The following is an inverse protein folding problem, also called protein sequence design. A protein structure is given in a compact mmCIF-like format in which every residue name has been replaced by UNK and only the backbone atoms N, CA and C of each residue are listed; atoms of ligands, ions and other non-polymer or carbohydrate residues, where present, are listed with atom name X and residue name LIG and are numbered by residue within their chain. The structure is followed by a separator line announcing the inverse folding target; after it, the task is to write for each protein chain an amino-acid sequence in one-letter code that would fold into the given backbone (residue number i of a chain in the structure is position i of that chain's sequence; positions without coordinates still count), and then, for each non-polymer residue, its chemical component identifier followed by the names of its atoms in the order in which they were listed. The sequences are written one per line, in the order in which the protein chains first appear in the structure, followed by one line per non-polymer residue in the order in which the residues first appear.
data_IF_390093711687
#
_entry.id   IF_390093711687
#
_cell.length_a   1.000
_cell.length_b   1.000
_cell.length_c   1.000
_cell.angle_alpha   90.00
_cell.angle_beta   90.00
_cell.angle_gamma   90.00
#
_symmetry.space_group_name_H-M   'P 1'
#
loop_
_entity.id
_entity.type
_entity.pdbx_description
1 polymer ?
#
# COMPACT_ATOMS: atom_id res chain seq x y z
N UNK A 1 -24.76 2.16 -20.17
CA UNK A 1 -23.75 3.48 -19.64
C UNK A 1 -22.58 2.93 -20.30
N UNK A 2 -22.36 3.45 -20.89
CA UNK A 2 -20.78 2.93 -21.43
C UNK A 2 -19.52 3.21 -20.44
N UNK A 3 -18.57 2.60 -19.83
CA UNK A 3 -18.01 2.48 -19.36
C UNK A 3 -16.39 2.53 -20.32
N UNK A 4 -15.91 3.67 -20.39
CA UNK A 4 -14.28 3.83 -20.36
C UNK A 4 -13.38 3.67 -19.69
N UNK A 5 -12.28 2.51 -20.07
CA UNK A 5 -11.32 2.65 -18.94
C UNK A 5 -10.06 3.35 -19.66
N UNK A 6 -9.18 3.94 -18.92
CA UNK A 6 -7.90 4.40 -19.66
C UNK A 6 -6.83 3.96 -18.90
N UNK A 7 -6.02 3.70 -19.20
CA UNK A 7 -4.58 3.00 -18.04
C UNK A 7 -3.27 4.47 -18.19
N UNK A 8 -3.31 4.81 -17.25
CA UNK A 8 -2.08 5.34 -17.16
C UNK A 8 -0.83 4.98 -16.65
N UNK A 9 0.46 4.83 -17.18
CA UNK A 9 1.31 4.44 -17.12
C UNK A 9 2.47 5.06 -16.02
N UNK A 10 2.98 4.82 -15.35
CA UNK A 10 4.41 5.66 -14.80
C UNK A 10 5.99 4.93 -14.95
N UNK A 11 6.94 5.05 -15.22
CA UNK A 11 7.66 4.85 -15.05
C UNK A 11 8.45 4.15 -13.56
N UNK A 12 9.15 3.40 -13.65
CA UNK A 12 9.18 2.69 -12.21
C UNK A 12 10.25 3.40 -11.41
N UNK A 13 9.78 3.91 -9.90
CA UNK A 13 10.38 4.55 -8.92
C UNK A 13 10.93 3.96 -7.80
N UNK A 14 12.37 4.36 -7.94
CA UNK A 14 13.01 3.81 -6.82
C UNK A 14 13.37 4.81 -5.83
N UNK A 15 12.51 4.49 -4.54
CA UNK A 15 12.62 5.89 -3.56
C UNK A 15 11.69 6.47 -3.55
N UNK A 16 11.83 7.60 -2.48
CA UNK A 16 10.38 8.61 -2.12
C UNK A 16 10.64 9.79 -3.62
N UNK A 17 9.33 9.98 -3.43
CA UNK A 17 9.35 10.93 -4.49
C UNK A 17 8.29 11.94 -4.46
N UNK A 18 7.90 13.54 -5.12
CA UNK A 18 6.93 14.05 -5.10
C UNK A 18 5.94 13.45 -5.81
N UNK A 19 5.11 13.22 -5.56
CA UNK A 19 3.78 12.38 -5.84
C UNK A 19 3.20 13.30 -7.04
N UNK A 20 2.69 14.39 -6.05
CA UNK A 20 1.79 15.84 -7.41
C UNK A 20 2.22 15.64 -8.44
N UNK A 21 3.99 15.88 -8.66
CA UNK A 21 4.52 16.59 -9.57
C UNK A 21 4.77 15.22 -10.47
N UNK A 22 4.44 13.96 -10.26
CA UNK A 22 4.92 12.82 -11.00
C UNK A 22 3.39 12.62 -11.43
N UNK A 23 1.97 13.16 -10.84
CA UNK A 23 0.72 12.20 -11.31
C UNK A 23 0.23 13.15 -12.41
N UNK A 24 1.11 15.00 -12.47
CA UNK A 24 1.27 15.86 -13.23
C UNK A 24 2.25 15.37 -14.55
N UNK A 25 3.30 14.84 -14.54
CA UNK A 25 3.68 14.46 -15.24
C UNK A 25 3.10 13.33 -16.81
N UNK A 26 2.21 12.73 -15.62
CA UNK A 26 1.61 11.02 -16.53
C UNK A 26 0.66 11.59 -16.93
N UNK A 27 -0.25 12.26 -16.25
CA UNK A 27 -1.02 12.99 -17.48
C UNK A 27 -1.50 13.98 -18.27
N UNK A 28 0.23 14.70 -18.29
CA UNK A 28 0.21 15.21 -19.61
C UNK A 28 0.98 15.17 -20.74
N UNK A 29 2.00 13.79 -20.49
CA UNK A 29 2.28 12.85 -21.31
C UNK A 29 1.48 11.74 -21.96
N UNK A 30 0.25 11.38 -21.24
CA UNK A 30 -0.93 10.93 -21.79
C UNK A 30 -1.85 11.50 -22.87
N UNK A 31 -2.05 12.57 -22.68
CA UNK A 31 -2.72 13.48 -23.29
C UNK A 31 -4.36 13.88 -22.44
N UNK A 32 -4.49 13.30 -21.45
CA UNK A 32 -6.05 12.49 -21.02
C UNK A 32 -5.96 13.73 -20.84
N UNK A 33 -7.38 14.26 -20.69
CA UNK A 33 -8.15 15.25 -20.28
C UNK A 33 -9.28 14.67 -18.97
N UNK A 34 -9.16 14.98 -17.54
CA UNK A 34 -9.53 14.95 -16.66
C UNK A 34 -10.51 15.94 -16.89
N UNK A 35 -12.58 14.98 -16.63
CA UNK A 35 -13.79 15.64 -16.60
C UNK A 35 -14.02 15.16 -15.22
N UNK A 36 -14.67 16.33 -14.60
CA UNK A 36 -15.70 16.13 -13.39
C UNK A 36 -16.82 14.96 -14.16
N UNK A 37 -16.46 13.91 -13.04
CA UNK A 37 -17.87 12.83 -12.47
C UNK A 37 -16.27 11.63 -13.20
N UNK A 38 -15.21 11.86 -13.67
CA UNK A 38 -14.53 10.90 -13.79
C UNK A 38 -13.71 10.15 -12.63
N UNK A 39 -13.36 8.84 -12.51
CA UNK A 39 -13.15 8.27 -11.44
C UNK A 39 -11.08 7.59 -11.50
N UNK A 40 -10.68 9.17 -10.69
CA UNK A 40 -9.60 7.77 -10.55
C UNK A 40 -8.90 7.21 -9.75
N UNK A 41 -8.59 5.72 -10.33
CA UNK A 41 -7.56 5.04 -9.64
C UNK A 41 -6.32 4.83 -9.90
N UNK A 42 -6.12 4.86 -8.43
CA UNK A 42 -4.44 4.77 -7.72
C UNK A 42 -3.96 3.71 -7.32
N UNK A 43 -2.78 3.18 -7.82
CA UNK A 43 -2.20 1.95 -6.79
C UNK A 43 -1.94 2.96 -5.33
N UNK A 44 -1.94 1.81 -4.39
CA UNK A 44 -1.86 2.23 -3.02
C UNK A 44 -0.39 2.36 -2.96
N UNK A 45 0.12 1.12 -3.53
CA UNK A 45 1.84 1.12 -3.45
C UNK A 45 2.73 1.90 -4.25
N UNK A 46 1.70 2.61 -5.23
CA UNK A 46 2.05 4.38 -5.72
C UNK A 46 2.30 5.22 -5.00
N UNK A 47 1.47 5.16 -3.98
CA UNK A 47 1.16 6.01 -2.85
C UNK A 47 2.35 6.17 -1.92
N UNK A 48 2.09 4.70 -1.65
CA UNK A 48 3.19 4.22 -0.65
C UNK A 48 4.75 4.52 -0.57
N UNK A 49 4.97 4.60 -2.10
CA UNK A 49 6.33 4.50 -2.42
C UNK A 49 7.03 6.31 -1.97
N UNK A 50 5.63 6.59 -3.22
CA UNK A 50 5.77 8.51 -2.79
C UNK A 50 6.04 9.15 -1.16
N UNK A 51 5.35 8.52 -0.17
CA UNK A 51 5.34 8.15 0.76
C UNK A 51 6.72 7.85 1.63
N UNK A 52 7.46 7.02 0.73
CA UNK A 52 9.24 6.45 1.18
C UNK A 52 8.04 5.36 2.32
N UNK A 53 7.72 4.71 2.61
CA UNK A 53 6.56 3.73 2.88
C UNK A 53 7.38 2.57 2.85
N UNK A 54 8.46 2.50 2.53
CA UNK A 54 9.75 1.01 2.43
C UNK A 54 10.09 0.83 3.62
N UNK A 55 10.18 -0.71 4.08
CA UNK A 55 10.78 -1.74 5.36
C UNK A 55 11.96 -2.70 4.49
N UNK A 56 12.66 -2.82 5.53
CA UNK A 56 13.45 -4.16 5.31
C UNK A 56 12.96 -5.02 6.22
N UNK A 57 12.75 -6.25 6.55
CA UNK A 57 11.95 -7.27 7.21
C UNK A 57 12.87 -7.39 7.82
N UNK A 58 14.14 -7.97 8.11
CA UNK A 58 15.22 -8.31 8.73
C UNK A 58 15.56 -7.38 9.81
N UNK A 59 15.05 -6.34 10.00
CA UNK A 59 15.51 -5.57 10.48
C UNK A 59 14.45 -5.29 12.41
N UNK A 60 13.37 -6.10 12.08
CA UNK A 60 12.38 -6.19 12.80
C UNK A 60 12.37 -7.71 14.04
N UNK A 61 12.55 -6.24 15.23
CA UNK A 61 12.58 -7.50 16.36
C UNK A 61 10.96 -7.92 16.98
N UNK A 62 10.74 -9.20 16.94
CA UNK A 62 9.49 -9.77 16.86
C UNK A 62 9.15 -9.87 18.22
N UNK A 63 8.20 -9.50 18.72
CA UNK A 63 7.52 -9.35 20.21
C UNK A 63 6.29 -10.56 20.13
N UNK A 64 6.12 -11.15 21.77
CA UNK A 64 5.17 -12.51 21.58
C UNK A 64 3.89 -12.11 21.03
N UNK A 65 3.15 -11.40 20.79
CA UNK A 65 1.91 -11.54 20.47
C UNK A 65 2.62 -11.71 19.09
N UNK A 66 3.68 -11.03 17.90
CA UNK A 66 3.02 -11.46 16.31
C UNK A 66 3.56 -12.74 16.53
N UNK A 67 4.56 -13.25 17.07
CA UNK A 67 4.81 -14.82 17.12
C UNK A 67 3.56 -15.69 17.29
N UNK A 68 2.76 -15.56 18.28
CA UNK A 68 1.48 -15.95 18.21
C UNK A 68 1.10 -16.54 16.84
N UNK A 69 0.79 -15.31 16.47
CA UNK A 69 -0.45 -14.90 15.03
C UNK A 69 0.44 -15.46 14.24
N UNK A 70 1.57 -15.51 13.93
CA UNK A 70 2.51 -16.12 12.78
C UNK A 70 2.62 -17.41 12.76
N UNK A 71 2.65 -18.27 14.33
CA UNK A 71 2.33 -19.62 14.15
C UNK A 71 1.06 -20.09 13.97
N UNK A 72 0.23 -19.23 14.57
CA UNK A 72 -1.34 -19.25 14.09
C UNK A 72 -1.90 -19.28 12.52
N UNK A 73 -1.14 -18.83 11.58
CA UNK A 73 -1.40 -18.75 10.22
C UNK A 73 -0.18 -19.22 9.42
N UNK A 74 0.48 -19.63 10.00
CA UNK A 74 1.57 -20.20 9.15
C UNK A 74 2.52 -19.38 8.19
N UNK A 75 3.09 -18.33 9.16
CA UNK A 75 3.66 -17.00 8.65
C UNK A 75 4.97 -17.00 8.82
N UNK A 76 5.72 -15.95 8.51
CA UNK A 76 7.29 -15.55 8.66
C UNK A 76 6.51 -14.31 9.71
N UNK A 77 7.59 -14.79 11.09
CA UNK A 77 7.47 -14.15 12.51
C UNK A 77 8.01 -12.93 12.20
N UNK A 78 9.02 -12.38 11.83
CA UNK A 78 9.23 -11.19 11.12
C UNK A 78 8.47 -10.17 10.35
N UNK A 79 7.90 -10.73 9.39
CA UNK A 79 7.13 -10.07 8.63
C UNK A 79 5.15 -10.11 9.63
N UNK A 80 5.02 -10.44 10.12
CA UNK A 80 3.81 -10.77 11.15
C UNK A 80 4.18 -9.59 11.80
N UNK A 81 5.61 -9.85 12.96
CA UNK A 81 5.39 -8.23 13.59
C UNK A 81 5.53 -6.93 12.97
N UNK A 82 5.47 -7.18 11.36
CA UNK A 82 5.59 -5.65 10.85
C UNK A 82 3.85 -5.51 10.65
N UNK A 83 3.21 -6.45 10.33
CA UNK A 83 1.76 -6.76 10.00
C UNK A 83 1.14 -6.36 11.18
N UNK A 84 1.22 -6.31 11.81
CA UNK A 84 1.01 -6.58 13.68
C UNK A 84 1.17 -4.95 14.14
N UNK A 85 2.15 -4.60 14.11
CA UNK A 85 2.54 -2.90 14.10
C UNK A 85 1.46 -1.87 13.53
N UNK A 86 1.25 -2.39 12.10
CA UNK A 86 0.73 -1.81 11.20
C UNK A 86 -1.02 -1.65 11.17
N UNK A 87 -1.01 -2.35 12.16
CA UNK A 87 -2.83 -3.05 11.79
C UNK A 87 -3.37 -2.17 13.44
N UNK A 88 -4.07 -1.68 13.50
CA UNK A 88 -5.21 -1.02 13.99
C UNK A 88 -5.85 -2.64 14.91
N UNK A 89 -6.01 -3.61 14.50
CA UNK A 89 -6.71 -4.93 14.93
C UNK A 89 -6.16 -5.82 13.70
N UNK A 90 -5.87 -7.24 14.51
CA UNK A 90 -5.98 -7.94 13.75
C UNK A 90 -7.32 -8.75 14.09
N UNK A 91 -8.13 -9.32 12.77
CA UNK A 91 -9.48 -9.74 12.97
C UNK A 91 -9.71 -11.38 13.09
N UNK A 92 -8.86 -11.75 11.97
CA UNK A 92 -8.96 -13.56 11.86
C UNK A 92 -7.68 -13.85 10.32
N UNK A 93 -7.50 -14.88 9.77
CA UNK A 93 -6.70 -15.06 9.00
C UNK A 93 -6.88 -16.68 8.48
N UNK A 94 -5.96 -16.97 7.45
CA UNK A 94 -5.68 -18.15 6.97
C UNK A 94 -3.99 -18.78 7.18
N UNK A 95 -3.99 -19.65 6.87
CA UNK A 95 -2.49 -19.83 6.47
C UNK A 95 -2.03 -19.00 5.02
N UNK A 96 -1.22 -18.45 5.74
CA UNK A 96 0.05 -17.57 4.28
C UNK A 96 -0.65 -15.88 4.91
N UNK A 97 -1.56 -15.97 5.76
CA UNK A 97 -1.86 -14.41 5.53
C UNK A 97 -3.28 -14.17 6.82
N UNK A 98 -2.72 -13.29 7.58
CA UNK A 98 -3.71 -12.52 8.93
C UNK A 98 -4.58 -11.34 8.00
N UNK A 99 -6.07 -11.61 8.32
CA UNK A 99 -6.81 -10.32 7.86
C UNK A 99 -6.94 -9.43 8.91
N UNK A 100 -6.63 -8.09 8.87
CA UNK A 100 -6.68 -6.52 9.51
C UNK A 100 -6.95 -5.68 9.48
N UNK A 101 -7.31 -4.98 9.94
CA UNK A 101 -7.32 -3.57 9.61
C UNK A 101 -6.47 -2.85 10.11
N UNK A 102 -5.97 -1.58 9.29
CA UNK A 102 -5.78 -0.44 9.06
C UNK A 102 -6.22 0.63 8.81
N UNK A 103 -5.58 1.59 9.01
CA UNK A 103 -6.66 3.33 8.51
C UNK A 103 -8.43 2.91 8.37
N UNK A 104 -9.15 2.03 9.50
CA UNK A 104 -10.59 2.04 9.15
C UNK A 104 -10.56 0.99 8.32
N UNK A 105 -9.87 0.19 7.10
CA UNK A 105 -9.82 -0.95 5.96
C UNK A 105 -9.17 -1.98 6.50
N UNK A 106 -10.35 -2.43 6.06
CA UNK A 106 -10.20 -4.49 6.18
C UNK A 106 -8.86 -4.80 4.90
N UNK A 107 -7.91 -5.22 5.55
CA UNK A 107 -7.17 -5.80 4.45
C UNK A 107 -6.24 -7.14 4.83
N UNK A 108 -5.84 -7.85 3.83
CA UNK A 108 -4.78 -9.11 3.85
C UNK A 108 -3.55 -8.40 4.25
N UNK A 109 -2.84 -8.96 5.57
CA UNK A 109 -1.39 -8.54 5.93
C UNK A 109 -1.49 -6.90 6.00
N UNK A 110 -2.51 -6.21 6.74
CA UNK A 110 -2.83 -4.92 6.96
C UNK A 110 -2.33 -3.86 5.45
N UNK A 111 -2.86 -4.38 4.14
CA UNK A 111 -2.34 -4.14 3.16
C UNK A 111 -0.82 -4.45 2.71
N UNK A 112 -0.42 -4.76 3.58
CA UNK A 112 1.66 -4.70 2.99
C UNK A 112 1.52 -5.52 1.83
N UNK A 113 1.99 -5.07 0.83
CA UNK A 113 2.78 -5.70 -0.24
C UNK A 113 4.39 -6.21 -0.13
N UNK A 114 4.51 -7.81 -0.41
CA UNK A 114 5.31 -8.46 -0.42
C UNK A 114 5.64 -8.59 -2.03
N UNK A 115 5.02 -8.27 -3.12
CA UNK A 115 5.16 -9.07 -4.40
C UNK A 115 6.24 -8.44 -5.14
N UNK A 116 7.14 -7.45 -4.77
CA UNK A 116 8.19 -6.78 -5.62
C UNK A 116 9.14 -6.95 -4.99
N UNK A 117 9.53 -7.73 -3.55
CA UNK A 117 10.90 -8.08 -3.11
C UNK A 117 11.58 -8.63 -3.44
N UNK A 118 12.56 -8.66 -4.56
CA UNK A 118 13.96 -9.07 -4.84
C UNK A 118 14.26 -8.53 -3.48
N UNK A 119 14.96 -9.61 -2.61
CA UNK A 119 15.46 -9.70 -1.17
C UNK A 119 14.12 -9.03 -0.15
N UNK A 120 14.68 -8.41 0.95
CA UNK A 120 13.83 -7.97 2.28
C UNK A 120 13.18 -7.00 2.49
N UNK A 121 12.68 -5.89 1.08
CA UNK A 121 11.95 -4.92 0.91
C UNK A 121 10.58 -5.70 1.37
N UNK A 122 9.71 -4.37 1.99
CA UNK A 122 8.10 -4.93 1.69
C UNK A 122 7.58 -3.25 1.77
N UNK A 123 6.39 -2.92 1.15
CA UNK A 123 6.25 -1.73 0.93
C UNK A 123 4.47 -2.07 1.67
N UNK A 124 4.35 -1.04 2.49
CA UNK A 124 3.83 -0.92 4.21
C UNK A 124 2.13 0.00 3.16
N UNK A 125 0.94 -0.29 3.86
CA UNK A 125 -0.07 0.34 2.92
C UNK A 125 -0.10 2.13 3.29
N UNK A 126 -0.85 2.89 2.66
CA UNK A 126 -0.43 4.31 2.94
C UNK A 126 -0.76 5.07 3.71
N UNK A 127 -0.53 6.18 4.20
CA UNK A 127 -0.83 6.80 5.05
C UNK A 127 -1.67 7.51 4.60
N UNK A 128 -2.49 7.72 5.99
CA UNK A 128 -4.07 8.80 5.65
C UNK A 128 -4.63 8.56 4.07
N UNK A 129 -5.12 7.26 3.86
CA UNK A 129 -5.32 7.32 2.24
C UNK A 129 -6.54 7.74 2.05
N UNK A 130 -7.12 7.72 2.94
CA UNK A 130 -8.79 9.21 2.41
C UNK A 130 -8.28 10.19 2.66
N UNK A 131 -7.30 11.08 3.53
CA UNK A 131 -7.08 12.19 3.43
C UNK A 131 -6.11 12.31 2.36
N UNK A 132 -5.48 11.70 1.65
CA UNK A 132 -4.48 11.83 0.61
C UNK A 132 -5.75 11.86 -0.29
N UNK A 133 -6.59 10.87 -0.96
CA UNK A 133 -7.37 11.31 -1.73
C UNK A 133 -8.28 12.38 -2.04
N UNK A 134 -8.55 13.26 -1.11
CA UNK A 134 -9.09 14.24 -0.75
C UNK A 134 -8.45 15.85 -1.29
N UNK A 135 -7.23 15.48 -0.68
CA UNK A 135 -6.14 16.19 -0.84
C UNK A 135 -5.68 16.01 -2.85
N UNK A 136 -5.95 15.07 -3.20
CA UNK A 136 -5.98 15.02 -4.79
C UNK A 136 -6.99 15.20 -5.58
N UNK A 137 -8.16 15.12 -5.05
CA UNK A 137 -9.54 15.41 -5.54
C UNK A 137 -9.21 17.52 -6.07
N UNK A 138 -8.81 17.86 -4.70
CA UNK A 138 -8.79 19.30 -4.52
C UNK A 138 -8.10 20.12 -5.96
N UNK A 139 -6.91 19.36 -6.25
CA UNK A 139 -5.67 19.97 -6.87
C UNK A 139 -5.92 19.49 -8.32
#
# INVERSE_FOLDING_TARGET
MNLTVITLTSEKKDGKFCFFDEMKKIIEHSKVVIEEGDVLVISSKFISNSQGRILKIEKSKVCEKARKIARKFNTNEKFMEIVYRESDKIVGGVAGFAMATTNGILAPNAGIDKSNSIGTKIILYPNEPYKFAEELKRK
#
